data_IF_213697794993
#
_entry.id   IF_213697794993
#
_cell.length_a   1.000
_cell.length_b   1.000
_cell.length_c   1.000
_cell.angle_alpha   90.00
_cell.angle_beta   90.00
_cell.angle_gamma   90.00
#
_symmetry.space_group_name_H-M   'P 1'
#
loop_
_entity.id
_entity.type
_entity.pdbx_description
1 polymer ?
#
# COMPACT_ATOMS: atom_id res chain seq x y z
N UNK A 1 6.58 9.03 2.26
CA UNK A 1 7.22 10.44 2.58
C UNK A 1 8.76 9.35 1.99
N UNK A 2 9.07 8.63 2.91
CA UNK A 2 10.58 7.91 2.18
C UNK A 2 10.61 7.74 0.67
N UNK A 3 9.50 6.97 0.22
CA UNK A 3 9.40 7.03 -1.17
C UNK A 3 9.40 8.18 -1.99
N UNK A 4 8.40 9.16 -1.46
CA UNK A 4 8.58 10.23 -2.41
C UNK A 4 10.03 11.23 -2.63
N UNK A 5 10.41 11.07 -1.33
CA UNK A 5 12.00 11.75 -0.63
C UNK A 5 13.22 10.70 -1.68
N UNK A 6 13.03 9.24 -1.96
CA UNK A 6 14.25 8.80 -2.46
C UNK A 6 14.25 7.99 -4.19
N UNK A 7 13.11 8.52 -4.53
CA UNK A 7 12.18 7.56 -5.62
C UNK A 7 11.72 8.99 -6.45
N UNK A 8 11.99 9.79 -7.45
CA UNK A 8 11.20 10.13 -8.72
C UNK A 8 9.77 9.37 -8.91
N UNK A 9 10.02 8.03 -9.55
CA UNK A 9 9.12 6.86 -9.84
C UNK A 9 8.93 6.08 -8.93
N UNK A 10 7.81 5.98 -8.29
CA UNK A 10 7.42 5.29 -7.53
C UNK A 10 7.41 3.67 -7.92
N UNK A 11 7.41 3.80 -9.23
CA UNK A 11 6.94 2.33 -9.94
C UNK A 11 8.49 1.89 -10.81
N UNK A 12 9.21 0.49 -10.82
CA UNK A 12 10.37 0.04 -11.29
C UNK A 12 9.97 -0.86 -12.72
N UNK A 13 10.47 -0.56 -13.66
CA UNK A 13 10.26 -0.96 -15.03
C UNK A 13 9.38 -2.80 -14.96
N UNK A 14 10.13 -3.50 -13.97
CA UNK A 14 9.65 -4.86 -13.45
C UNK A 14 7.83 -4.26 -13.41
N UNK A 15 7.74 -3.31 -13.02
CA UNK A 15 6.15 -3.19 -12.14
C UNK A 15 6.13 -3.20 -10.53
N UNK A 16 7.78 -3.52 -9.93
CA UNK A 16 7.40 -3.42 -8.77
C UNK A 16 7.10 -1.73 -8.14
N UNK A 17 6.56 -1.81 -6.93
CA UNK A 17 6.55 -0.83 -6.41
C UNK A 17 7.12 -0.58 -5.26
N UNK A 18 8.38 0.75 -5.25
CA UNK A 18 9.39 0.84 -4.14
C UNK A 18 9.02 1.14 -2.54
N UNK A 19 8.20 0.61 -1.93
CA UNK A 19 7.07 0.64 -1.09
C UNK A 19 8.29 -0.70 -0.55
N UNK A 20 8.46 -1.75 -1.29
CA UNK A 20 9.20 -3.07 -1.20
C UNK A 20 10.69 -3.07 -0.80
N UNK A 21 10.95 -1.62 -1.13
CA UNK A 21 12.65 -1.70 -0.65
C UNK A 21 12.75 -1.66 1.06
N UNK A 22 11.82 -1.19 1.68
CA UNK A 22 11.90 -1.29 3.08
C UNK A 22 10.79 -2.06 3.83
N UNK A 23 9.28 -2.79 3.07
CA UNK A 23 8.53 -3.72 3.83
C UNK A 23 8.88 -4.48 2.73
N UNK A 24 9.90 -5.37 3.40
CA UNK A 24 10.35 -7.28 2.94
C UNK A 24 9.21 -7.73 2.96
N UNK A 25 8.32 -8.00 3.76
CA UNK A 25 7.43 -8.72 3.97
C UNK A 25 6.23 -8.76 2.47
N UNK A 26 5.94 -10.26 2.19
CA UNK A 26 4.56 -9.23 1.19
C UNK A 26 3.16 -10.23 1.96
N UNK A 27 2.17 -8.99 1.61
CA UNK A 27 0.81 -9.43 1.72
C UNK A 27 0.07 -9.00 0.85
N UNK A 28 -1.41 -9.39 1.09
CA UNK A 28 -2.16 -9.31 -0.10
C UNK A 28 -2.74 -7.87 -0.13
N UNK A 29 -3.10 -7.14 -0.98
CA UNK A 29 -3.64 -6.02 -1.42
C UNK A 29 -4.80 -6.39 -2.39
N UNK A 30 -5.88 -5.31 -1.98
CA UNK A 30 -7.02 -5.67 -3.14
C UNK A 30 -7.54 -4.07 -3.95
N UNK A 31 -7.86 -3.80 -4.35
CA UNK A 31 -8.36 -2.59 -5.25
C UNK A 31 -9.46 -2.67 -6.09
N UNK A 32 -10.80 -2.10 -5.76
CA UNK A 32 -12.11 -2.19 -6.55
C UNK A 32 -12.18 -1.18 -7.36
N UNK A 33 -13.03 -0.83 -8.44
CA UNK A 33 -12.74 0.34 -9.83
C UNK A 33 -14.08 -0.16 -10.15
N UNK A 34 -15.27 0.62 -10.57
CA UNK A 34 -16.27 0.14 -11.65
C UNK A 34 -15.08 -0.14 -12.62
N UNK A 35 -16.01 -1.20 -13.65
CA UNK A 35 -15.37 -1.32 -14.96
C UNK A 35 -15.25 -0.18 -15.97
N UNK A 36 -16.32 0.94 -15.87
CA UNK A 36 -16.87 1.78 -16.55
C UNK A 36 -16.54 3.03 -15.93
N UNK A 37 -16.19 3.87 -16.93
CA UNK A 37 -16.33 5.23 -15.88
C UNK A 37 -16.46 6.42 -17.25
N UNK A 38 -17.43 7.51 -16.84
CA UNK A 38 -17.60 8.45 -17.85
C UNK A 38 -16.48 9.34 -18.04
N UNK A 39 -16.41 10.54 -19.00
CA UNK A 39 -15.71 11.88 -18.42
C UNK A 39 -15.81 12.65 -17.61
N UNK A 40 -14.98 12.97 -17.08
CA UNK A 40 -15.45 14.11 -16.23
C UNK A 40 -16.89 13.78 -14.72
N UNK A 41 -16.09 12.46 -14.65
CA UNK A 41 -17.38 11.79 -13.20
C UNK A 41 -16.32 11.36 -12.40
N UNK A 42 -16.61 11.83 -11.27
CA UNK A 42 -16.17 11.38 -9.81
C UNK A 42 -16.28 9.65 -9.34
N UNK A 43 -15.90 8.49 -9.11
CA UNK A 43 -16.17 7.28 -9.23
C UNK A 43 -14.97 7.18 -7.85
N UNK A 44 -15.68 6.25 -7.03
CA UNK A 44 -14.76 5.56 -6.13
C UNK A 44 -13.56 4.58 -6.50
N UNK A 45 -12.48 4.48 -5.34
CA UNK A 45 -11.41 3.42 -6.12
C UNK A 45 -11.53 2.63 -4.44
N UNK A 46 -11.79 1.60 -3.93
CA UNK A 46 -11.72 1.38 -3.08
C UNK A 46 -10.65 0.30 -3.10
N UNK A 47 -10.02 0.41 -1.71
CA UNK A 47 -8.55 -0.19 -1.45
C UNK A 47 -8.51 -0.86 -0.18
N UNK A 48 -8.42 -2.28 0.09
CA UNK A 48 -8.34 -3.09 0.96
C UNK A 48 -7.07 -3.81 1.18
N UNK A 49 -6.19 -3.27 2.59
CA UNK A 49 -5.29 -3.47 3.01
C UNK A 49 -5.75 -4.97 4.23
N UNK A 50 -5.67 -5.95 4.03
CA UNK A 50 -6.12 -6.82 5.27
C UNK A 50 -4.98 -7.72 5.75
N UNK A 51 -5.60 -7.36 7.29
CA UNK A 51 -4.57 -7.97 8.23
C UNK A 51 -5.13 -8.02 9.34
N UNK A 52 -4.67 -9.32 10.46
CA UNK A 52 -5.42 -9.71 11.40
C UNK A 52 -5.10 -8.64 12.83
N UNK A 53 -5.76 -8.07 12.90
CA UNK A 53 -6.28 -6.68 14.18
C UNK A 53 -6.46 -7.42 15.16
N UNK A 54 -6.19 -8.75 15.71
CA UNK A 54 -5.94 -9.48 16.95
C UNK A 54 -4.28 -9.55 16.91
N UNK A 55 -3.27 -9.04 15.84
CA UNK A 55 -2.05 -9.56 16.19
C UNK A 55 -1.64 -7.91 16.76
N UNK A 56 -0.19 -7.86 16.92
CA UNK A 56 0.54 -6.66 17.89
C UNK A 56 1.66 -6.84 16.96
N UNK A 57 1.98 -5.48 16.55
CA UNK A 57 3.37 -5.71 15.94
C UNK A 57 4.64 -4.59 16.97
N UNK A 58 5.75 -4.80 16.93
CA UNK A 58 6.42 -4.54 17.99
C UNK A 58 7.42 -2.67 16.93
N UNK A 59 6.89 -2.07 18.00
CA UNK A 59 6.82 -0.15 17.72
C UNK A 59 8.93 0.17 18.27
N UNK A 60 8.89 0.94 17.53
CA UNK A 60 10.55 1.26 17.97
C UNK A 60 10.42 1.70 18.71
N UNK A 61 9.82 1.93 20.05
CA UNK A 61 10.32 1.70 21.83
C UNK A 61 10.44 0.11 21.73
N UNK A 62 10.52 -0.66 20.85
CA UNK A 62 10.28 -2.38 21.41
C UNK A 62 9.00 -2.90 22.53
N UNK A 63 7.95 -1.79 22.93
CA UNK A 63 6.56 -2.16 23.00
C UNK A 63 5.58 -3.16 21.59
N UNK A 64 4.71 -4.27 22.34
CA UNK A 64 3.94 -4.70 21.24
C UNK A 64 2.31 -3.70 21.59
N UNK A 65 2.31 -3.38 20.52
CA UNK A 65 0.78 -2.39 20.12
C UNK A 65 0.41 -2.85 18.95
N UNK A 66 -1.04 -2.54 18.40
CA UNK A 66 -1.78 -1.93 17.37
C UNK A 66 -1.03 -0.41 16.67
#
# INVERSE_FOLDING_TARGET
FFAQQNYENPREATGRIVCANCHLASKPVDIEVPQAVLPDTVFEAVVKIPYDMQLKQVLANGKKEL
#
